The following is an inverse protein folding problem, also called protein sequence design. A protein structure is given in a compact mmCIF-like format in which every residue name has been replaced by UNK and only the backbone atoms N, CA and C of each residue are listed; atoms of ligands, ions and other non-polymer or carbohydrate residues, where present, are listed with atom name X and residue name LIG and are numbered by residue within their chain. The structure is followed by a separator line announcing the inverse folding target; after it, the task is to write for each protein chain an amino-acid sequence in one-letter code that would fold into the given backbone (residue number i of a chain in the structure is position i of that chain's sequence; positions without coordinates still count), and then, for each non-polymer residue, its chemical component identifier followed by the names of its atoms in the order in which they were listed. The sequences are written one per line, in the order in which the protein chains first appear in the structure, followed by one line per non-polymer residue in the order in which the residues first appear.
data_IF_185604607049
#
_entry.id   IF_185604607049
#
_cell.length_a   1.000
_cell.length_b   1.000
_cell.length_c   1.000
_cell.angle_alpha   90.00
_cell.angle_beta   90.00
_cell.angle_gamma   90.00
#
_symmetry.space_group_name_H-M   'P 1'
#
loop_
_entity.id
_entity.type
_entity.pdbx_description
1 polymer ?
#
# COMPACT_ATOMS: atom_id res chain seq x y z
N UNK A 1 4.91 -5.74 -22.97
CA UNK A 1 4.53 -4.63 -23.17
C UNK A 1 3.69 -3.66 -21.70
N UNK A 2 3.57 -2.39 -21.81
CA UNK A 2 3.09 -2.01 -20.92
C UNK A 2 1.69 -1.89 -20.71
N UNK A 3 1.73 -1.86 -19.50
CA UNK A 3 0.22 -2.27 -18.45
C UNK A 3 -0.18 -0.58 -17.85
N UNK A 4 -1.49 -0.27 -17.82
CA UNK A 4 -1.38 1.03 -17.53
C UNK A 4 -2.14 0.60 -15.48
N UNK A 5 -2.33 1.23 -14.67
CA UNK A 5 -2.24 0.69 -13.42
C UNK A 5 -3.17 2.31 -12.78
N UNK A 6 -4.28 1.77 -11.63
CA UNK A 6 -4.56 2.99 -10.76
C UNK A 6 -4.28 2.96 -9.42
N UNK A 7 -3.88 4.01 -8.99
CA UNK A 7 -3.52 3.98 -7.25
C UNK A 7 -5.23 3.97 -6.59
N UNK A 8 -5.25 3.60 -5.67
CA UNK A 8 -6.24 3.34 -4.66
C UNK A 8 -6.19 5.31 -4.24
N UNK A 9 -4.96 5.65 -3.59
CA UNK A 9 -5.08 7.39 -3.81
C UNK A 9 -5.63 8.35 -4.62
N UNK A 10 -6.13 8.05 -5.83
CA UNK A 10 -6.61 8.38 -6.45
C UNK A 10 -8.22 8.62 -6.05
N UNK A 11 -8.82 7.74 -4.91
CA UNK A 11 -9.88 7.98 -3.99
C UNK A 11 -9.82 8.47 -2.80
N UNK A 12 -8.63 9.21 -2.68
CA UNK A 12 -8.52 9.62 -1.24
C UNK A 12 -10.10 10.31 -0.92
N UNK A 13 -10.29 10.93 0.24
CA UNK A 13 -10.48 10.17 1.65
C UNK A 13 -11.08 8.54 1.62
N UNK A 14 -11.54 8.36 0.72
CA UNK A 14 -12.07 6.87 0.76
C UNK A 14 -10.68 5.61 1.20
N UNK A 15 -11.50 5.08 2.34
CA UNK A 15 -10.78 3.80 2.86
C UNK A 15 -10.46 3.24 1.49
N UNK A 16 -9.35 2.36 1.97
CA UNK A 16 -8.37 1.74 0.79
C UNK A 16 -9.29 0.20 0.72
N UNK A 17 -9.93 -0.33 1.08
CA UNK A 17 -10.66 -1.54 0.48
C UNK A 17 -12.26 -0.77 -0.37
N UNK A 18 -12.68 -0.06 -0.02
CA UNK A 18 -13.86 0.58 -0.45
C UNK A 18 -13.10 1.16 -2.18
N UNK A 19 -11.80 1.74 -1.88
CA UNK A 19 -11.35 2.27 -3.11
C UNK A 19 -10.77 1.36 -4.31
N UNK A 20 -10.81 0.28 -3.43
CA UNK A 20 -10.15 -1.08 -4.40
C UNK A 20 -11.26 -1.59 -4.80
N UNK A 21 -12.44 -1.48 -4.20
CA UNK A 21 -13.44 -1.82 -4.77
C UNK A 21 -14.33 -1.36 -5.95
N UNK A 22 -14.25 -0.43 -5.85
CA UNK A 22 -15.05 1.12 -6.97
C UNK A 22 -13.72 0.90 -8.00
N UNK A 23 -12.59 0.92 -8.59
CA UNK A 23 -11.60 0.43 -9.32
C UNK A 23 -12.04 -0.88 -9.68
N UNK A 24 -12.22 -1.78 -8.92
CA UNK A 24 -12.74 -3.30 -9.47
C UNK A 24 -13.85 -3.53 -10.51
N UNK A 25 -15.33 -2.43 -10.02
CA UNK A 25 -16.03 -1.91 -10.40
C UNK A 25 -16.19 -1.26 -11.57
N UNK A 26 -15.23 -0.13 -11.64
CA UNK A 26 -14.88 0.29 -12.67
C UNK A 26 -14.12 -0.48 -13.80
N UNK A 27 -13.68 -1.23 -13.61
CA UNK A 27 -13.02 -2.25 -14.64
C UNK A 27 -11.40 -2.19 -14.97
N UNK A 28 -11.16 -2.14 -13.70
CA UNK A 28 -9.55 -1.38 -13.67
C UNK A 28 -8.80 -2.79 -13.30
N UNK A 29 -7.58 -3.35 -13.53
CA UNK A 29 -7.29 -4.98 -13.12
C UNK A 29 -5.71 -4.71 -12.95
N UNK A 30 -5.11 -3.34 -13.15
CA UNK A 30 -3.92 -3.24 -12.74
C UNK A 30 -4.11 -2.16 -11.31
N UNK A 31 -3.61 -2.43 -10.22
CA UNK A 31 -3.46 -1.75 -8.83
C UNK A 31 -2.28 -1.07 -8.47
N UNK A 32 -1.85 -0.11 -7.78
CA UNK A 32 -1.45 0.12 -6.81
C UNK A 32 -2.12 -0.20 -5.45
N UNK A 33 -1.83 -0.39 -4.08
CA UNK A 33 -2.66 -0.21 -2.87
C UNK A 33 -1.43 1.24 -2.47
N UNK A 34 -2.48 2.20 -2.03
CA UNK A 34 -1.62 3.21 -1.38
C UNK A 34 -2.17 2.70 0.51
N UNK A 35 -1.11 2.69 0.93
CA UNK A 35 -1.58 2.49 2.47
C UNK A 35 -1.70 3.51 3.25
N UNK A 36 -2.51 4.05 3.85
CA UNK A 36 -3.13 5.26 4.27
C UNK A 36 -2.87 5.26 6.16
N UNK A 37 -2.70 3.96 6.78
CA UNK A 37 -2.86 3.94 7.90
C UNK A 37 -1.81 2.83 8.54
N UNK A 38 -1.08 2.67 9.43
CA UNK A 38 -0.54 1.50 9.87
C UNK A 38 -1.42 0.38 10.03
N UNK A 39 -2.91 0.91 10.60
CA UNK A 39 -3.08 -0.45 10.87
C UNK A 39 -3.81 -1.18 9.55
N UNK A 40 -3.78 -0.83 8.31
CA UNK A 40 -3.61 -1.54 6.98
C UNK A 40 -2.66 -2.34 6.74
N UNK A 41 -1.38 -2.33 7.68
CA UNK A 41 -0.90 -3.59 7.76
C UNK A 41 -0.98 -4.49 8.17
N UNK A 42 -1.51 -5.07 9.22
CA UNK A 42 -2.08 -6.00 9.69
C UNK A 42 -2.91 -6.97 8.89
N UNK A 43 -2.22 -8.21 9.48
CA UNK A 43 -2.27 -9.65 8.39
C UNK A 43 -3.33 -9.79 8.35
N UNK A 44 -4.73 -9.69 8.64
CA UNK A 44 -6.00 -9.76 8.99
C UNK A 44 -6.58 -8.35 7.56
N UNK A 45 -5.94 -7.59 7.72
CA UNK A 45 -6.07 -6.33 6.54
C UNK A 45 -5.66 -6.80 5.14
N UNK A 46 -4.28 -6.95 5.21
CA UNK A 46 -3.48 -7.26 4.20
C UNK A 46 -4.40 -8.47 3.55
N UNK A 47 -5.13 -9.77 4.08
CA UNK A 47 -5.50 -11.03 3.77
C UNK A 47 -6.85 -10.13 3.11
N UNK A 48 -7.57 -9.74 3.74
CA UNK A 48 -9.06 -8.81 3.07
C UNK A 48 -8.52 -8.40 1.82
N UNK A 49 -7.38 -7.58 1.49
CA UNK A 49 -7.05 -7.11 0.08
C UNK A 49 -6.83 -7.94 -0.57
N UNK A 50 -5.83 -8.91 -0.28
CA UNK A 50 -5.60 -10.03 -1.44
C UNK A 50 -6.91 -10.82 -1.79
N UNK A 51 -7.70 -11.14 -1.20
CA UNK A 51 -9.40 -11.60 -1.32
C UNK A 51 -10.03 -10.73 -2.06
N UNK A 52 -9.84 -9.21 -1.99
CA UNK A 52 -10.77 -8.66 -3.36
C UNK A 52 -10.22 -8.90 -4.65
N UNK A 53 -8.67 -8.26 -4.48
CA UNK A 53 -8.10 -8.89 -5.63
C UNK A 53 -8.19 -9.93 -6.71
N UNK A 54 -8.03 -11.37 -5.24
CA UNK A 54 -8.77 -11.83 -6.15
C UNK A 54 -9.62 -12.76 -6.89
N UNK A 55 -10.79 -11.94 -5.86
CA UNK A 55 -11.98 -11.63 -6.31
C UNK A 55 -12.70 -11.32 -7.55
N UNK A 56 -11.79 -9.85 -7.68
CA UNK A 56 -12.03 -9.17 -9.06
C UNK A 56 -10.61 -9.54 -10.31
N UNK A 57 -10.17 -10.38 -10.08
CA UNK A 57 -8.98 -10.90 -11.01
C UNK A 57 -7.92 -9.80 -11.02
N UNK A 58 -7.69 -9.01 -10.01
CA UNK A 58 -6.79 -8.44 -10.06
C UNK A 58 -5.48 -8.22 -9.43
N UNK A 59 -4.28 -7.76 -10.32
CA UNK A 59 -2.89 -7.44 -9.86
C UNK A 59 -2.96 -6.20 -9.44
N UNK A 60 -1.88 -6.42 -8.58
CA UNK A 60 -1.65 -5.37 -7.05
C UNK A 60 -0.35 -5.16 -7.58
N UNK A 61 0.08 -4.36 -8.64
CA UNK A 61 1.65 -3.98 -9.20
C UNK A 61 2.27 -3.36 -8.24
N UNK A 62 2.11 -2.24 -7.62
CA UNK A 62 3.21 -2.00 -6.24
C UNK A 62 2.20 -1.57 -5.15
N UNK A 63 2.74 -1.27 -3.93
CA UNK A 63 2.34 -1.00 -2.40
C UNK A 63 2.91 0.22 -2.34
N UNK A 64 2.34 1.47 -2.07
CA UNK A 64 2.73 2.62 -1.71
C UNK A 64 2.61 2.96 -0.09
N UNK A 65 3.81 3.20 0.41
CA UNK A 65 3.75 3.19 1.68
C UNK A 65 3.26 5.02 2.12
N UNK A 66 2.66 4.41 3.69
CA UNK A 66 2.59 5.71 3.84
C UNK A 66 3.48 6.27 4.71
N UNK A 67 4.74 6.84 4.29
CA UNK A 67 6.14 6.96 4.93
C UNK A 67 6.70 8.67 4.51
N UNK A 68 6.54 9.63 3.80
CA UNK A 68 6.52 10.27 2.79
C UNK A 68 6.95 11.42 4.11
N UNK A 69 6.20 11.86 4.84
CA UNK A 69 6.07 12.67 5.97
C UNK A 69 7.22 12.15 7.09
N UNK A 70 7.63 10.80 7.23
CA UNK A 70 8.78 10.31 8.04
C UNK A 70 10.00 10.48 7.40
N UNK A 71 10.30 9.82 6.42
CA UNK A 71 11.11 9.44 5.44
C UNK A 71 12.32 10.90 5.31
N UNK A 72 11.76 11.85 6.02
CA UNK A 72 13.49 13.18 5.48
C UNK A 72 13.94 12.89 7.11
N UNK A 73 12.60 12.53 8.01
CA UNK A 73 13.58 13.00 9.29
C UNK A 73 14.00 11.84 10.14
N UNK A 74 13.57 10.54 9.54
CA UNK A 74 14.31 9.26 9.36
C UNK A 74 14.98 8.84 9.06
N UNK A 75 15.23 8.62 7.82
CA UNK A 75 16.31 8.05 7.06
C UNK A 75 16.96 8.45 6.23
N UNK A 76 16.99 9.90 5.89
CA UNK A 76 18.14 11.30 6.31
C UNK A 76 18.80 11.66 7.41
N UNK A 77 18.05 10.70 8.51
CA UNK A 77 19.27 11.74 9.72
C UNK A 77 19.98 11.58 10.28
N UNK A 78 20.94 12.38 10.97
CA UNK A 78 22.28 12.07 11.22
C UNK A 78 21.98 11.08 12.41
N UNK A 79 20.81 10.98 13.11
CA UNK A 79 20.76 10.13 14.70
C UNK A 79 20.32 8.52 13.70
N UNK A 80 21.88 7.67 13.89
CA UNK A 80 21.86 6.49 13.41
C UNK A 80 20.76 5.81 13.69
N UNK A 81 20.41 5.57 14.97
CA UNK A 81 19.22 4.97 15.25
C UNK A 81 17.77 5.04 14.74
N UNK A 82 17.38 6.36 14.12
CA UNK A 82 16.35 6.54 13.15
C UNK A 82 16.36 5.99 11.89
N UNK A 83 17.24 6.05 11.57
CA UNK A 83 17.09 4.92 10.21
C UNK A 83 17.07 3.33 10.13
N UNK A 84 17.79 3.00 11.22
CA UNK A 84 17.55 1.74 11.58
C UNK A 84 16.02 1.62 11.92
N UNK A 85 15.49 2.39 12.58
CA UNK A 85 13.97 1.95 12.87
C UNK A 85 13.33 2.21 11.55
N UNK A 86 13.46 3.20 11.01
CA UNK A 86 12.58 2.87 9.45
C UNK A 86 13.10 1.80 8.63
N UNK A 87 14.30 1.32 8.71
CA UNK A 87 14.18 -0.17 7.85
C UNK A 87 13.68 -0.79 8.85
N UNK A 88 13.41 -1.30 10.05
CA UNK A 88 12.16 -2.57 10.82
C UNK A 88 10.87 -1.71 10.49
N UNK A 89 10.64 -0.35 10.15
CA UNK A 89 9.24 0.00 9.75
C UNK A 89 8.91 -0.85 8.33
N UNK A 90 10.12 -0.06 7.20
CA UNK A 90 9.64 -0.68 5.84
C UNK A 90 9.54 -2.13 5.86
N UNK A 91 9.59 -3.15 6.97
CA UNK A 91 9.51 -4.61 7.06
C UNK A 91 7.97 -5.01 7.11
N UNK A 92 6.93 -4.04 7.25
CA UNK A 92 5.99 -4.41 7.70
C UNK A 92 5.32 -4.29 5.83
N UNK A 93 5.89 -3.29 5.49
CA UNK A 93 5.29 -3.14 3.83
C UNK A 93 5.71 -4.41 3.05
N UNK A 94 6.90 -5.09 2.98
CA UNK A 94 7.61 -6.13 2.59
C UNK A 94 6.59 -7.34 2.83
N UNK A 95 6.49 -7.44 3.97
CA UNK A 95 5.58 -8.64 4.69
C UNK A 95 4.17 -8.73 4.29
N UNK A 96 3.89 -7.82 4.00
CA UNK A 96 2.32 -7.05 3.38
C UNK A 96 2.48 -7.36 1.95
N UNK A 97 3.54 -7.72 1.25
CA UNK A 97 3.30 -7.68 -0.66
C UNK A 97 3.71 -9.77 -0.42
N UNK A 98 3.86 -10.23 0.56
CA UNK A 98 4.38 -11.60 0.51
C UNK A 98 3.15 -12.73 0.54
#
# INVERSE_FOLDING_TARGET
MLRAGVSTACLYPRVVEEALYDLALSGVSNVEIFINSHSELRRSFVDTMARLLHRFDMTCASLHPFTCEIEPTMLFSNYPRRADDYLEYCRHYFSAMQ
#
